data_IF_654876588788
#
_entry.id   IF_654876588788
#
_cell.length_a   1.000
_cell.length_b   1.000
_cell.length_c   1.000
_cell.angle_alpha   90.00
_cell.angle_beta   90.00
_cell.angle_gamma   90.00
#
_symmetry.space_group_name_H-M   'P 1'
#
loop_
_entity.id
_entity.type
_entity.pdbx_description
1 polymer ?
#
# COMPACT_ATOMS: atom_id res chain seq x y z
N UNK A 1 10.81 4.11 9.65
CA UNK A 1 9.92 3.10 9.92
C UNK A 1 8.31 3.73 10.98
N UNK A 2 7.59 4.11 10.37
CA UNK A 2 6.29 4.43 10.63
C UNK A 2 5.89 3.22 11.48
N UNK A 3 5.70 2.71 12.61
CA UNK A 3 4.74 1.86 13.05
C UNK A 3 3.71 2.22 12.74
N UNK A 4 2.64 1.68 12.23
CA UNK A 4 1.14 1.77 12.58
C UNK A 4 0.76 1.31 13.58
N UNK A 5 -0.09 2.59 14.74
CA UNK A 5 -0.72 1.51 15.81
C UNK A 5 -1.48 0.36 15.39
N UNK A 6 -1.32 -0.60 15.38
CA UNK A 6 -1.87 -1.75 15.50
C UNK A 6 -2.50 -2.65 16.83
N UNK A 7 -3.89 -1.42 17.07
CA UNK A 7 -4.64 -1.23 18.37
C UNK A 7 -5.17 -2.56 18.39
N UNK A 8 -5.65 -3.32 17.66
CA UNK A 8 -6.44 -4.18 17.58
C UNK A 8 -5.53 -5.74 17.87
N UNK A 9 -4.01 -5.73 17.56
CA UNK A 9 -3.47 -6.62 17.91
C UNK A 9 -2.57 -6.23 19.63
N UNK A 10 -2.58 -4.94 19.60
CA UNK A 10 -2.44 -4.43 21.10
C UNK A 10 -3.15 -4.73 22.44
N UNK A 11 -4.56 -4.74 21.62
CA UNK A 11 -5.50 -5.61 22.61
C UNK A 11 -5.61 -7.09 22.73
N UNK A 12 -4.81 -7.78 22.09
CA UNK A 12 -4.67 -9.41 21.88
C UNK A 12 -3.75 -9.71 22.86
N UNK A 13 -2.55 -8.32 23.12
CA UNK A 13 -1.35 -8.52 23.89
C UNK A 13 -1.64 -8.41 25.20
N UNK A 14 -2.47 -7.06 25.39
CA UNK A 14 -2.78 -6.49 26.69
C UNK A 14 -2.71 -8.04 27.66
N UNK A 15 -2.54 -8.01 29.45
CA UNK A 15 -2.79 -8.87 30.38
C UNK A 15 -4.31 -8.89 30.76
N UNK A 16 -4.52 -9.83 31.15
CA UNK A 16 -6.24 -10.75 31.37
C UNK A 16 -6.24 -10.14 32.54
N UNK A 17 -5.51 -9.53 33.65
CA UNK A 17 -5.82 -8.76 34.75
C UNK A 17 -6.41 -7.64 34.38
N UNK A 18 -5.39 -6.86 33.89
CA UNK A 18 -5.87 -5.36 32.82
C UNK A 18 -7.05 -5.52 31.96
N UNK A 19 -7.46 -6.47 31.17
CA UNK A 19 -8.46 -6.29 29.85
C UNK A 19 -9.16 -8.22 29.69
N UNK A 20 -10.58 -7.88 30.46
CA UNK A 20 -10.76 -9.47 30.34
C UNK A 20 -11.56 -9.77 29.18
N UNK A 21 -12.48 -8.89 28.73
CA UNK A 21 -12.93 -9.29 27.37
C UNK A 21 -12.90 -7.97 26.38
N UNK A 22 -12.56 -8.97 25.19
CA UNK A 22 -12.37 -7.65 24.23
C UNK A 22 -14.41 -8.29 23.28
N UNK A 23 -14.53 -6.88 22.63
CA UNK A 23 -16.39 -7.17 22.14
C UNK A 23 -15.81 -6.51 20.57
N UNK A 24 -16.08 -7.53 19.43
CA UNK A 24 -16.29 -6.69 18.43
C UNK A 24 -17.46 -6.95 17.72
N UNK A 25 -18.12 -5.91 17.17
CA UNK A 25 -19.85 -5.69 16.76
C UNK A 25 -19.07 -4.89 15.54
N UNK A 26 -19.87 -5.86 14.61
CA UNK A 26 -20.01 -5.48 13.24
C UNK A 26 -21.60 -4.99 13.09
N UNK A 27 -21.55 -3.71 13.02
CA UNK A 27 -22.54 -2.50 13.09
C UNK A 27 -23.61 -3.51 11.91
N UNK A 28 -24.94 -3.60 12.04
CA UNK A 28 -25.54 -4.26 11.82
C UNK A 28 -25.87 -5.80 11.03
N UNK A 29 -24.78 -6.40 11.90
CA UNK A 29 -24.28 -8.06 11.72
C UNK A 29 -23.75 -8.62 12.99
N UNK A 30 -22.90 -9.63 12.76
CA UNK A 30 -22.40 -10.47 13.49
C UNK A 30 -21.93 -9.81 14.66
N UNK A 31 -21.36 -10.12 15.88
CA UNK A 31 -20.57 -9.69 16.96
C UNK A 31 -19.94 -10.86 17.83
N UNK A 32 -18.61 -10.33 17.81
CA UNK A 32 -17.68 -11.22 18.52
C UNK A 32 -17.42 -10.98 20.13
N UNK A 33 -17.65 -11.99 20.92
CA UNK A 33 -17.05 -11.88 22.30
C UNK A 33 -16.06 -12.79 22.78
N UNK A 34 -14.70 -12.09 22.41
CA UNK A 34 -13.50 -12.85 23.17
C UNK A 34 -13.19 -12.56 24.62
N UNK A 35 -13.19 -13.95 25.56
CA UNK A 35 -12.89 -13.78 26.99
C UNK A 35 -11.55 -14.20 27.21
N UNK A 36 -10.64 -13.33 27.54
CA UNK A 36 -9.70 -13.76 27.36
C UNK A 36 -9.02 -14.73 29.09
N UNK A 37 -10.20 -14.44 29.67
CA UNK A 37 -10.15 -15.31 31.12
C UNK A 37 -10.30 -17.19 31.03
N UNK A 38 -11.35 -16.82 30.07
CA UNK A 38 -12.03 -18.16 29.82
C UNK A 38 -11.29 -18.89 28.82
N UNK A 39 -10.49 -17.98 27.51
CA UNK A 39 -10.31 -18.02 26.37
C UNK A 39 -10.65 -18.42 25.38
N UNK A 40 -12.19 -18.07 25.28
CA UNK A 40 -13.51 -18.53 24.34
C UNK A 40 -13.70 -17.56 23.80
N UNK A 41 -14.29 -17.63 23.03
CA UNK A 41 -14.63 -16.86 22.12
C UNK A 41 -16.57 -17.25 21.42
N UNK A 42 -17.32 -16.19 21.68
CA UNK A 42 -18.99 -16.35 21.57
C UNK A 42 -19.19 -16.01 20.60
N UNK A 43 -20.14 -15.97 19.50
CA UNK A 43 -20.54 -15.52 18.02
C UNK A 43 -22.03 -15.50 18.18
N UNK A 44 -22.27 -13.85 18.16
CA UNK A 44 -23.67 -13.05 18.40
C UNK A 44 -23.86 -13.14 17.35
N UNK A 45 -25.70 -13.41 16.93
CA UNK A 45 -26.15 -13.11 15.09
C UNK A 45 -26.31 -12.17 14.79
N UNK A 46 -26.22 -10.96 15.93
CA UNK A 46 -26.87 -9.75 15.31
C UNK A 46 -26.23 -8.62 16.65
N UNK A 47 -26.62 -7.41 16.05
CA UNK A 47 -26.37 -6.53 16.87
C UNK A 47 -26.48 -5.62 18.51
N UNK A 48 -28.03 -6.59 17.89
CA UNK A 48 -28.91 -6.57 19.45
C UNK A 48 -28.12 -7.52 20.75
N UNK A 49 -28.10 -8.76 20.31
CA UNK A 49 -27.40 -9.51 20.97
C UNK A 49 -25.77 -9.60 21.45
N UNK A 50 -25.09 -8.33 20.75
CA UNK A 50 -23.90 -7.99 20.94
C UNK A 50 -24.30 -6.81 22.29
N UNK A 51 -25.49 -6.22 22.24
CA UNK A 51 -25.42 -5.29 23.05
C UNK A 51 -26.33 -5.62 24.38
N UNK A 52 -26.42 -7.13 24.09
CA UNK A 52 -27.21 -7.49 25.16
C UNK A 52 -26.35 -8.29 26.19
N UNK A 53 -24.92 -8.66 25.30
CA UNK A 53 -23.84 -9.64 26.26
C UNK A 53 -23.21 -8.27 26.73
N UNK A 54 -22.99 -7.13 25.96
CA UNK A 54 -22.26 -5.90 26.49
C UNK A 54 -22.72 -5.46 28.22
N UNK A 55 -24.36 -5.25 28.28
CA UNK A 55 -25.27 -5.25 29.18
C UNK A 55 -24.78 -6.62 29.99
N UNK A 56 -24.90 -7.45 30.16
CA UNK A 56 -24.92 -8.39 30.72
C UNK A 56 -23.11 -8.11 31.79
N UNK A 57 -21.95 -8.12 31.11
CA UNK A 57 -20.41 -8.01 30.98
C UNK A 57 -20.60 -7.04 32.10
N UNK A 58 -21.28 -5.46 32.07
CA UNK A 58 -21.13 -4.37 32.80
C UNK A 58 -22.12 -4.53 34.36
N UNK A 59 -22.81 -5.71 34.09
CA UNK A 59 -23.16 -5.64 35.58
C UNK A 59 -22.42 -6.62 36.65
N UNK A 60 -21.51 -7.50 35.69
CA UNK A 60 -20.30 -8.35 36.57
C UNK A 60 -18.99 -7.45 36.61
N UNK A 61 -18.86 -6.54 36.39
CA UNK A 61 -17.60 -5.57 36.54
C UNK A 61 -16.69 -5.55 35.97
N UNK A 62 -16.69 -6.45 34.95
CA UNK A 62 -15.48 -6.51 34.08
C UNK A 62 -14.98 -5.68 33.11
N UNK A 63 -13.64 -5.72 32.84
CA UNK A 63 -12.99 -5.03 32.26
C UNK A 63 -13.26 -5.44 30.68
N UNK A 64 -13.95 -4.41 29.98
CA UNK A 64 -14.17 -4.79 28.68
C UNK A 64 -13.61 -3.69 27.89
N UNK A 65 -12.94 -4.02 26.54
CA UNK A 65 -12.92 -3.42 25.42
C UNK A 65 -14.07 -3.37 24.20
N UNK A 66 -14.05 -2.70 23.17
CA UNK A 66 -14.99 -2.62 22.39
C UNK A 66 -14.55 -2.39 20.99
N UNK A 67 -14.62 -2.87 20.07
CA UNK A 67 -14.18 -2.34 18.43
C UNK A 67 -15.51 -2.88 17.95
N UNK A 68 -15.60 -1.68 17.17
CA UNK A 68 -16.90 -1.34 16.41
C UNK A 68 -16.63 -0.65 15.05
N UNK A 69 -17.36 -2.07 14.46
CA UNK A 69 -16.98 -2.09 12.58
C UNK A 69 -18.32 -0.97 12.22
N UNK A 70 -18.15 0.52 11.82
CA UNK A 70 -19.48 0.98 11.45
C UNK A 70 -19.99 0.72 10.26
N UNK A 71 -21.21 -0.10 9.67
CA UNK A 71 -21.38 -0.76 8.71
C UNK A 71 -22.47 0.65 7.71
N UNK A 72 -23.03 1.69 8.07
CA UNK A 72 -23.00 2.75 7.38
C UNK A 72 -22.91 3.76 8.19
N UNK A 73 -22.78 4.89 6.92
CA UNK A 73 -22.32 6.30 7.37
C UNK A 73 -23.89 7.11 8.40
N UNK A 74 -23.15 7.85 9.46
CA UNK A 74 -24.27 8.59 10.15
C UNK A 74 -24.99 7.44 11.12
N UNK A 75 -25.09 6.23 11.08
CA UNK A 75 -25.08 5.43 12.40
C UNK A 75 -24.14 5.52 12.59
N UNK A 76 -23.88 5.91 13.83
CA UNK A 76 -22.83 6.02 15.11
C UNK A 76 -23.45 4.56 15.91
N UNK A 77 -22.02 4.30 17.13
CA UNK A 77 -22.79 3.37 17.70
C UNK A 77 -23.85 3.42 18.36
N UNK A 78 -24.47 2.54 18.72
CA UNK A 78 -26.01 2.42 19.55
C UNK A 78 -25.66 3.41 20.67
N UNK A 79 -26.60 4.19 21.40
CA UNK A 79 -26.34 5.07 22.37
C UNK A 79 -26.49 4.51 23.76
N UNK A 80 -26.62 3.23 23.61
CA UNK A 80 -26.93 2.56 24.92
C UNK A 80 -25.52 1.99 24.97
N UNK A 81 -24.64 1.60 24.71
CA UNK A 81 -23.14 1.19 24.86
C UNK A 81 -22.13 2.26 25.89
N UNK A 82 -21.31 1.72 27.01
CA UNK A 82 -21.14 2.23 27.85
C UNK A 82 -19.78 3.38 27.25
N UNK A 83 -19.83 4.29 26.29
CA UNK A 83 -19.11 4.94 25.92
C UNK A 83 -17.94 5.82 26.70
N UNK A 84 -18.48 6.03 27.76
CA UNK A 84 -17.79 6.90 28.84
C UNK A 84 -16.63 5.49 30.20
N UNK A 85 -17.55 4.30 29.92
CA UNK A 85 -16.70 3.92 31.55
C UNK A 85 -15.45 2.71 30.16
N UNK A 86 -15.82 2.45 29.13
CA UNK A 86 -14.83 1.19 28.65
C UNK A 86 -14.00 2.13 27.59
N UNK A 87 -12.86 1.86 26.85
CA UNK A 87 -12.22 1.75 26.10
C UNK A 87 -12.90 1.35 24.91
N UNK A 88 -12.69 2.21 23.46
CA UNK A 88 -13.46 2.28 22.68
C UNK A 88 -12.56 2.20 20.87
N UNK A 89 -11.91 1.26 20.40
CA UNK A 89 -12.40 1.41 18.90
C UNK A 89 -13.39 1.49 18.00
N UNK A 90 -12.97 2.54 17.26
CA UNK A 90 -14.25 2.71 16.14
C UNK A 90 -13.52 2.45 14.89
N UNK A 91 -13.90 1.15 14.11
CA UNK A 91 -13.77 1.06 12.60
C UNK A 91 -14.41 1.68 11.48
N UNK A 92 -13.86 2.67 10.87
CA UNK A 92 -14.68 3.69 9.95
C UNK A 92 -14.48 3.41 8.83
N UNK A 93 -15.79 3.20 7.81
CA UNK A 93 -15.56 3.12 6.32
C UNK A 93 -14.67 4.28 5.50
N UNK A 94 -14.24 4.38 4.82
CA UNK A 94 -13.53 5.57 3.97
C UNK A 94 -14.14 6.62 3.22
N UNK A 95 -14.15 7.51 3.63
CA UNK A 95 -15.54 8.74 3.03
C UNK A 95 -14.78 10.09 3.48
N UNK A 96 -15.49 10.96 2.83
CA UNK A 96 -15.28 12.27 2.48
C UNK A 96 -16.01 12.99 4.23
N UNK A 97 -16.93 12.64 4.73
CA UNK A 97 -17.46 13.27 5.35
C UNK A 97 -17.38 12.97 6.79
N UNK A 98 -16.48 11.83 7.33
CA UNK A 98 -15.95 11.16 8.21
C UNK A 98 -14.48 12.18 9.61
N UNK A 99 -14.88 13.14 8.89
CA UNK A 99 -13.87 14.13 9.71
C UNK A 99 -14.30 14.88 10.80
N UNK A 100 -15.39 15.67 9.82
CA UNK A 100 -16.21 16.83 10.48
C UNK A 100 -17.09 16.52 11.38
N UNK A 101 -17.77 15.44 11.01
CA UNK A 101 -19.15 14.88 12.24
C UNK A 101 -18.36 14.31 13.80
N UNK A 102 -17.15 14.14 13.42
CA UNK A 102 -16.19 12.81 14.59
C UNK A 102 -15.49 13.78 15.54
N UNK A 103 -15.28 15.33 14.69
CA UNK A 103 -14.49 15.72 15.91
C UNK A 103 -15.57 16.68 16.87
N UNK A 104 -16.45 16.71 16.26
CA UNK A 104 -17.67 16.36 17.38
C UNK A 104 -18.47 15.42 18.41
N UNK A 105 -18.24 14.65 18.39
CA UNK A 105 -17.97 13.06 19.52
C UNK A 105 -17.02 12.53 19.95
N UNK A 106 -15.78 13.60 20.26
CA UNK A 106 -14.71 13.00 20.49
C UNK A 106 -14.82 13.19 22.04
N UNK A 107 -15.15 11.92 23.01
CA UNK A 107 -14.87 11.73 23.99
C UNK A 107 -13.16 11.08 24.93
N UNK A 108 -12.75 11.18 25.49
CA UNK A 108 -10.94 11.12 25.74
C UNK A 108 -10.71 9.42 25.91
N UNK A 109 -11.71 8.75 25.65
CA UNK A 109 -11.65 7.07 25.38
C UNK A 109 -11.03 6.58 24.11
N UNK A 110 -11.57 7.56 23.24
CA UNK A 110 -12.46 6.62 21.68
C UNK A 110 -10.83 6.99 20.98
N UNK A 111 -10.61 5.54 20.45
CA UNK A 111 -9.87 5.53 19.07
C UNK A 111 -10.35 6.04 17.92
N UNK A 112 -10.04 6.31 16.81
CA UNK A 112 -11.23 6.19 15.75
C UNK A 112 -9.74 5.62 14.40
N UNK A 113 -10.21 4.59 13.98
CA UNK A 113 -9.26 4.10 12.81
C UNK A 113 -9.99 4.17 11.37
N UNK A 114 -9.77 3.85 10.28
CA UNK A 114 -10.76 3.45 9.07
C UNK A 114 -9.86 2.51 8.76
N UNK A 115 -9.03 2.06 8.78
CA UNK A 115 -8.22 0.87 8.30
C UNK A 115 -7.32 0.54 9.20
N UNK A 116 -7.49 -1.20 9.93
CA UNK A 116 -6.64 -2.13 10.54
C UNK A 116 -5.38 -2.48 9.36
N UNK A 117 -4.32 -2.73 10.22
CA UNK A 117 -2.87 -3.08 9.71
C UNK A 117 -3.15 -4.63 9.53
N UNK A 118 -2.02 -5.58 8.80
CA UNK A 118 -2.11 -6.73 8.49
C UNK A 118 -1.95 -7.94 9.61
N UNK A 119 -1.06 -7.14 10.67
CA UNK A 119 -1.39 -7.68 12.03
C UNK A 119 -2.64 -7.84 12.81
N UNK A 120 -3.06 -6.56 12.80
CA UNK A 120 -4.37 -6.34 13.68
C UNK A 120 -5.46 -7.67 12.45
N UNK A 121 -5.65 -7.65 11.63
CA UNK A 121 -6.48 -8.68 10.52
C UNK A 121 -5.70 -9.56 11.21
N UNK A 122 -4.41 -10.27 11.16
CA UNK A 122 -4.40 -11.36 11.63
C UNK A 122 -4.38 -11.86 13.11
N UNK A 123 -4.10 -10.69 13.91
CA UNK A 123 -4.98 -10.35 15.60
C UNK A 123 -6.43 -11.42 15.29
N UNK A 124 -7.42 -10.49 14.80
CA UNK A 124 -8.89 -11.17 14.86
C UNK A 124 -9.24 -11.79 14.08
N UNK A 125 -8.12 -12.19 13.25
CA UNK A 125 -8.91 -13.22 12.64
C UNK A 125 -8.96 -15.20 13.38
N UNK A 126 -7.32 -14.90 14.21
CA UNK A 126 -7.33 -15.94 14.95
C UNK A 126 -8.35 -16.22 16.26
N UNK A 127 -8.98 -14.87 16.79
CA UNK A 127 -10.10 -15.02 17.64
C UNK A 127 -11.25 -15.57 16.65
N UNK A 128 -11.76 -14.55 15.63
CA UNK A 128 -12.87 -15.37 15.04
C UNK A 128 -13.09 -16.57 15.25
N UNK A 129 -11.96 -17.18 14.01
CA UNK A 129 -11.97 -18.81 13.88
C UNK A 129 -11.47 -19.77 15.03
N UNK A 130 -10.81 -19.06 16.52
CA UNK A 130 -10.28 -19.86 17.42
C UNK A 130 -11.05 -21.31 17.65
N UNK A 131 -12.46 -21.02 17.03
CA UNK A 131 -13.43 -22.40 17.37
C UNK A 131 -13.62 -22.95 16.55
N UNK A 132 -13.25 -23.22 15.27
CA UNK A 132 -13.15 -23.40 13.74
C UNK A 132 -12.00 -24.18 13.32
N UNK A 133 -12.44 -25.85 12.96
CA UNK A 133 -11.12 -26.88 12.37
C UNK A 133 -11.27 -26.81 11.23
N UNK A 134 -10.07 -26.60 10.40
CA UNK A 134 -9.86 -26.65 9.11
C UNK A 134 -9.22 -25.19 8.30
N UNK A 135 -8.77 -25.82 7.08
CA UNK A 135 -8.58 -24.82 5.74
C UNK A 135 -7.86 -23.72 6.38
N UNK A 136 -7.13 -23.55 6.97
CA UNK A 136 -6.49 -22.07 7.53
C UNK A 136 -5.36 -21.63 6.74
N UNK A 137 -4.85 -22.26 5.89
CA UNK A 137 -4.05 -21.71 5.05
C UNK A 137 -4.27 -20.73 3.68
N UNK A 138 -5.38 -21.73 3.03
CA UNK A 138 -6.12 -21.41 1.63
C UNK A 138 -7.08 -19.81 2.36
N UNK A 139 -7.39 -20.08 3.37
CA UNK A 139 -8.31 -18.77 3.56
C UNK A 139 -7.44 -17.57 3.55
N UNK A 140 -6.44 -17.54 4.40
CA UNK A 140 -5.17 -16.57 4.75
C UNK A 140 -4.88 -16.10 3.20
N UNK A 141 -4.50 -16.60 2.98
CA UNK A 141 -4.15 -16.16 1.11
C UNK A 141 -5.23 -15.76 0.49
N UNK A 142 -6.78 -15.65 0.62
CA UNK A 142 -7.77 -14.90 -0.29
C UNK A 142 -7.99 -14.00 0.68
N UNK A 143 -7.97 -13.89 2.19
CA UNK A 143 -7.83 -12.87 2.97
C UNK A 143 -7.21 -11.37 2.56
N UNK A 144 -5.22 -12.01 2.29
CA UNK A 144 -4.32 -11.37 1.84
C UNK A 144 -4.88 -10.57 0.75
N UNK A 145 -4.94 -11.44 -0.21
CA UNK A 145 -5.46 -10.90 -1.86
C UNK A 145 -6.39 -9.89 -1.86
N UNK A 146 -7.77 -10.28 -0.81
CA UNK A 146 -8.73 -9.37 -0.73
C UNK A 146 -7.75 -7.83 -0.40
N UNK A 147 -7.24 -7.80 0.90
CA UNK A 147 -6.81 -6.91 1.47
C UNK A 147 -5.83 -5.74 0.67
N UNK A 148 -5.43 -6.63 -0.59
CA UNK A 148 -4.24 -6.12 -1.72
C UNK A 148 -5.20 -5.16 -2.63
N UNK A 149 -5.97 -6.13 -2.88
CA UNK A 149 -7.25 -5.37 -3.89
C UNK A 149 -7.92 -4.13 -3.02
N UNK A 150 -8.25 -4.40 -2.41
CA UNK A 150 -9.81 -3.17 -1.72
C UNK A 150 -9.32 -2.80 -0.77
N UNK A 151 -7.96 -3.07 0.08
CA UNK A 151 -7.75 -2.66 1.53
C UNK A 151 -8.21 -3.24 2.43
N UNK A 152 -7.56 -3.60 3.77
CA UNK A 152 -7.67 -3.96 4.80
C UNK A 152 -9.08 -3.49 5.63
N UNK A 153 -10.54 -3.27 4.97
CA UNK A 153 -11.59 -2.96 5.42
C UNK A 153 -12.38 -4.44 6.21
N UNK A 154 -12.27 -5.13 7.48
CA UNK A 154 -12.66 -5.97 7.60
C UNK A 154 -13.71 -6.48 7.64
N UNK A 155 -14.93 -6.31 7.55
CA UNK A 155 -16.63 -5.92 6.71
C UNK A 155 -16.41 -6.81 5.30
N UNK A 156 -15.70 -6.14 4.45
CA UNK A 156 -15.27 -6.42 3.02
C UNK A 156 -14.37 -7.21 2.95
N UNK A 157 -13.63 -7.57 3.36
CA UNK A 157 -12.09 -8.81 3.43
C UNK A 157 -13.03 -10.12 3.43
N UNK A 158 -13.18 -10.02 5.07
CA UNK A 158 -13.80 -11.49 5.49
C UNK A 158 -15.41 -11.78 4.79
N UNK A 159 -16.14 -11.58 4.39
CA UNK A 159 -17.25 -11.35 3.28
C UNK A 159 -16.93 -11.07 1.71
N UNK A 160 -17.27 -12.51 1.21
CA UNK A 160 -17.15 -12.70 -0.79
C UNK A 160 -17.85 -11.65 -1.46
N UNK A 161 -19.29 -11.44 -1.16
CA UNK A 161 -20.06 -10.12 -1.59
C UNK A 161 -19.80 -8.84 -1.25
N UNK A 162 -19.34 -8.51 -0.32
CA UNK A 162 -18.75 -7.14 -0.27
C UNK A 162 -17.72 -6.94 -0.34
N UNK A 163 -16.81 -8.01 -0.87
CA UNK A 163 -15.44 -7.58 -1.69
C UNK A 163 -15.46 -7.38 -3.19
N UNK A 164 -16.46 -7.86 -3.99
CA UNK A 164 -16.70 -8.00 -4.81
C UNK A 164 -17.76 -6.49 -4.89
N UNK A 165 -18.80 -5.99 -4.30
CA UNK A 165 -19.08 -4.82 -4.76
C UNK A 165 -17.92 -3.61 -4.17
N UNK A 166 -17.04 -3.94 -3.14
CA UNK A 166 -16.65 -2.98 -2.88
C UNK A 166 -15.49 -2.79 -4.11
N UNK A 167 -14.89 -3.83 -4.59
CA UNK A 167 -14.37 -3.57 -6.04
C UNK A 167 -14.71 -3.08 -7.28
N UNK A 168 -16.04 -2.62 -7.22
CA UNK A 168 -16.62 -2.49 -8.39
C UNK A 168 -16.94 -0.86 -7.92
N UNK A 169 -17.04 -0.54 -6.80
CA UNK A 169 -17.33 1.03 -5.90
C UNK A 169 -15.78 1.57 -6.94
N UNK A 170 -14.50 1.09 -5.91
CA UNK A 170 -13.44 1.72 -6.68
C UNK A 170 -13.30 2.14 -7.96
N UNK A 171 -13.75 0.96 -9.04
CA UNK A 171 -13.51 1.11 -10.50
C UNK A 171 -14.15 2.40 -10.75
N UNK A 172 -15.36 2.41 -10.27
CA UNK A 172 -16.94 3.70 -10.29
C UNK A 172 -15.48 4.79 -10.02
N UNK A 173 -15.26 5.02 -9.00
CA UNK A 173 -14.48 6.28 -8.50
C UNK A 173 -13.34 6.51 -8.87
N UNK A 174 -12.07 5.40 -9.31
CA UNK A 174 -10.96 5.43 -10.38
C UNK A 174 -11.46 6.13 -11.33
N UNK A 175 -12.61 5.59 -12.13
CA UNK A 175 -13.11 6.10 -13.31
C UNK A 175 -13.09 7.94 -13.36
N UNK A 176 -14.06 8.44 -11.84
CA UNK A 176 -13.82 9.96 -11.60
C UNK A 176 -12.52 10.50 -11.51
N UNK A 177 -11.16 9.87 -11.63
CA UNK A 177 -9.96 10.35 -11.14
C UNK A 177 -9.17 11.22 -12.20
N UNK A 178 -9.30 12.37 -12.42
CA UNK A 178 -8.75 13.32 -13.50
C UNK A 178 -7.83 14.24 -12.98
N UNK A 179 -7.19 15.20 -13.56
CA UNK A 179 -6.49 16.33 -13.16
C UNK A 179 -7.00 17.53 -12.20
N UNK A 180 -8.38 17.34 -12.67
CA UNK A 180 -9.35 18.77 -11.82
C UNK A 180 -9.05 18.23 -9.72
N UNK A 181 -9.16 16.85 -9.67
CA UNK A 181 -9.08 16.28 -8.28
C UNK A 181 -7.77 15.47 -7.65
N UNK A 182 -6.70 15.40 -9.13
CA UNK A 182 -5.48 15.07 -8.64
C UNK A 182 -4.75 15.24 -7.15
N UNK A 183 -5.05 16.82 -6.79
CA UNK A 183 -4.44 16.88 -5.67
C UNK A 183 -4.91 15.77 -4.40
N UNK A 184 -5.24 15.35 -3.93
CA UNK A 184 -6.55 14.87 -3.16
C UNK A 184 -5.73 13.03 -3.20
N UNK A 185 -4.58 12.84 -4.16
CA UNK A 185 -4.23 11.38 -3.76
C UNK A 185 -2.44 11.90 -4.36
N UNK A 186 -2.07 13.23 -4.47
CA UNK A 186 -0.55 13.61 -4.44
C UNK A 186 0.42 11.88 -3.63
N UNK A 187 0.31 12.00 -2.57
CA UNK A 187 1.15 10.96 -1.99
C UNK A 187 0.91 9.87 -2.62
N UNK A 188 0.27 9.23 -4.09
CA UNK A 188 0.39 7.64 -4.46
C UNK A 188 1.43 8.01 -5.44
N UNK A 189 1.68 9.70 -5.64
CA UNK A 189 2.75 9.67 -7.28
C UNK A 189 3.83 9.35 -6.09
N UNK A 190 3.83 9.75 -4.93
CA UNK A 190 5.07 9.31 -3.91
C UNK A 190 5.01 8.64 -3.26
N UNK A 191 4.44 7.35 -3.38
CA UNK A 191 4.46 5.83 -2.26
C UNK A 191 4.56 6.26 -0.84
N UNK A 192 4.47 7.93 -0.37
CA UNK A 192 4.28 8.42 0.46
C UNK A 192 3.15 8.63 1.48
N UNK A 193 2.59 8.71 2.77
CA UNK A 193 1.73 9.07 3.75
C UNK A 193 2.27 10.91 3.26
N UNK A 194 0.93 11.32 3.23
CA UNK A 194 0.39 12.89 2.47
C UNK A 194 -0.17 13.87 3.73
N UNK A 195 -0.75 14.97 3.58
CA UNK A 195 -2.06 15.23 4.19
C UNK A 195 -3.24 15.11 3.95
N UNK A 196 -3.92 14.97 5.16
CA UNK A 196 -5.45 14.34 5.31
C UNK A 196 -6.26 15.85 5.02
N UNK A 197 -6.44 15.86 3.05
CA UNK A 197 -7.00 17.37 3.17
C UNK A 197 -8.39 17.07 2.29
N UNK A 198 -8.57 15.93 2.18
CA UNK A 198 -9.36 15.68 1.71
C UNK A 198 -9.43 13.65 2.07
N UNK A 199 -10.64 13.08 2.79
CA UNK A 199 -10.90 11.54 2.68
C UNK A 199 -11.40 11.31 1.86
N UNK A 200 -11.05 10.14 0.86
CA UNK A 200 -11.68 9.53 -0.37
C UNK A 200 -12.01 8.14 -0.47
N UNK A 201 -12.68 7.26 -0.84
CA UNK A 201 -12.99 5.61 -0.87
C UNK A 201 -11.56 5.16 -1.12
N UNK A 202 -10.52 5.79 -2.06
CA UNK A 202 -9.39 5.58 -2.24
C UNK A 202 -8.40 5.15 -1.16
N UNK A 203 -8.48 6.19 -0.32
CA UNK A 203 -7.69 6.55 0.75
C UNK A 203 -8.21 5.90 2.25
N UNK A 204 -6.76 5.74 3.21
CA UNK A 204 -7.19 5.65 4.56
C UNK A 204 -6.49 6.44 5.09
N UNK A 205 -6.87 6.58 6.55
CA UNK A 205 -6.09 7.47 7.79
C UNK A 205 -5.30 6.57 8.21
N UNK A 206 -4.05 7.20 8.76
CA UNK A 206 -2.59 6.17 8.69
C UNK A 206 -2.09 7.34 10.50
N UNK A 207 -2.66 6.55 11.47
CA UNK A 207 -2.09 7.56 12.54
C UNK A 207 -0.37 7.04 12.39
N UNK A 208 0.23 8.09 13.05
CA UNK A 208 1.30 8.64 12.93
C UNK A 208 2.21 8.95 14.50
N UNK A 209 2.89 8.66 14.99
CA UNK A 209 3.68 8.90 16.28
C UNK A 209 4.71 9.56 15.98
N UNK A 210 5.19 10.57 16.00
CA UNK A 210 6.70 11.18 15.68
C UNK A 210 7.61 11.25 17.01
N UNK A 211 7.01 10.46 17.99
CA UNK A 211 7.92 10.88 19.48
C UNK A 211 7.34 12.22 19.89
N UNK A 212 5.97 13.06 19.61
CA UNK A 212 5.65 14.00 20.27
C UNK A 212 4.20 13.53 20.93
N UNK A 213 3.85 14.12 22.02
CA UNK A 213 2.45 13.80 22.86
C UNK A 213 1.55 13.29 21.85
N UNK A 214 1.21 14.33 20.98
CA UNK A 214 0.26 13.75 20.13
C UNK A 214 -0.03 13.54 18.72
N UNK A 215 -1.03 12.58 18.27
CA UNK A 215 -0.93 11.95 17.32
C UNK A 215 -1.41 12.64 16.41
N UNK A 216 -0.82 12.46 15.24
CA UNK A 216 -0.75 13.33 13.57
C UNK A 216 -1.50 12.09 12.69
N UNK A 217 -2.78 12.57 12.09
CA UNK A 217 -2.80 11.73 11.08
C UNK A 217 -2.77 12.09 9.34
N UNK A 218 -1.79 10.81 9.12
CA UNK A 218 -1.76 10.91 7.50
C UNK A 218 -2.88 10.50 6.58
N UNK A 219 -3.28 10.64 5.12
CA UNK A 219 -3.34 10.01 4.39
C UNK A 219 -2.64 8.95 3.22
N UNK A 220 -2.84 7.72 3.16
CA UNK A 220 -2.18 6.82 2.30
C UNK A 220 -3.18 6.03 1.35
N UNK A 221 -2.47 5.67 0.27
CA UNK A 221 -3.42 4.64 -0.53
C UNK A 221 -4.58 3.58 0.51
N UNK A 222 -5.67 3.78 0.35
CA UNK A 222 -6.57 2.10 0.58
C UNK A 222 -5.90 0.73 0.62
N UNK A 223 -5.19 0.96 -0.62
CA UNK A 223 -4.10 -0.46 -0.76
C UNK A 223 -3.37 -0.13 -1.70
N UNK A 224 -2.30 -1.45 -2.23
CA UNK A 224 -1.27 -1.24 -3.18
C UNK A 224 -2.40 -1.06 -4.68
N UNK A 225 -3.17 -1.90 -4.54
CA UNK A 225 -3.78 -1.82 -5.73
C UNK A 225 -4.31 -0.49 -6.14
N UNK A 226 -4.83 -0.38 -5.28
CA UNK A 226 -5.74 1.24 -5.39
C UNK A 226 -4.56 2.29 -6.07
N UNK A 227 -3.57 1.90 -4.92
CA UNK A 227 -2.84 3.06 -5.79
C UNK A 227 -2.16 3.09 -6.74
N UNK A 228 -2.15 1.69 -7.26
CA UNK A 228 -1.31 1.78 -8.77
C UNK A 228 -2.31 2.19 -9.50
N UNK A 229 -3.34 1.35 -9.69
CA UNK A 229 -4.89 2.24 -10.73
C UNK A 229 -5.01 3.72 -10.56
N UNK A 230 -4.83 4.42 -9.09
CA UNK A 230 -4.83 6.16 -9.06
C UNK A 230 -4.02 6.59 -9.78
N UNK A 231 -2.56 6.06 -9.81
CA UNK A 231 -1.28 6.47 -10.35
C UNK A 231 -1.02 5.96 -11.93
N UNK A 232 -2.03 4.86 -12.58
CA UNK A 232 -2.05 4.72 -14.05
C UNK A 232 -3.13 5.64 -14.60
N UNK A 233 -4.19 5.96 -13.88
CA UNK A 233 -5.28 6.89 -14.22
C UNK A 233 -4.85 8.77 -14.44
N UNK A 234 -3.65 8.53 -12.97
CA UNK A 234 -3.64 9.94 -13.47
C UNK A 234 -2.56 9.95 -14.74
N UNK A 235 -1.12 9.09 -14.49
CA UNK A 235 -0.75 9.37 -15.74
C UNK A 235 -0.92 9.39 -16.99
N UNK A 236 -2.54 8.75 -17.03
CA UNK A 236 -3.01 8.64 -18.39
C UNK A 236 -4.20 10.20 -18.64
N UNK A 237 -4.44 10.30 -17.47
CA UNK A 237 -5.26 11.54 -17.69
C UNK A 237 -4.65 13.42 -17.43
N UNK A 238 -3.15 13.16 -17.17
CA UNK A 238 -2.19 14.63 -16.77
C UNK A 238 -1.96 14.55 -17.82
N UNK A 239 -1.32 15.91 -18.39
CA UNK A 239 -0.05 16.47 -18.75
C UNK A 239 1.29 16.35 -17.91
N UNK A 240 2.35 16.33 -18.41
CA UNK A 240 3.73 16.29 -17.88
C UNK A 240 3.87 17.53 -16.72
N UNK A 241 3.08 18.73 -16.60
CA UNK A 241 3.15 19.65 -16.27
C UNK A 241 2.25 19.80 -14.77
N UNK A 242 0.90 19.23 -15.39
CA UNK A 242 0.23 19.30 -13.98
C UNK A 242 0.33 17.71 -13.00
N UNK A 243 1.47 16.95 -13.58
CA UNK A 243 2.02 16.07 -12.94
C UNK A 243 3.13 16.93 -12.00
N UNK A 244 4.30 17.54 -12.63
CA UNK A 244 4.83 18.45 -12.45
C UNK A 244 4.49 19.38 -11.31
N UNK A 245 3.26 20.49 -11.37
CA UNK A 245 2.76 21.05 -10.30
C UNK A 245 2.15 20.06 -8.87
N UNK A 246 1.62 18.85 -9.23
CA UNK A 246 0.99 18.24 -8.30
C UNK A 246 2.31 17.37 -7.38
N UNK A 247 3.62 17.20 -7.83
CA UNK A 247 4.70 17.01 -7.16
C UNK A 247 4.90 18.45 -6.19
N UNK A 248 5.23 19.52 -6.93
CA UNK A 248 5.84 20.67 -6.25
C UNK A 248 4.26 20.88 -4.95
N UNK A 249 3.52 20.77 -4.97
CA UNK A 249 2.50 20.66 -3.41
C UNK A 249 3.30 20.43 -2.47
N UNK A 250 2.71 21.82 -1.84
CA UNK A 250 2.79 22.08 -0.31
C UNK A 250 2.53 20.64 0.84
N UNK A 251 1.89 19.82 0.54
CA UNK A 251 1.38 18.67 1.39
C UNK A 251 2.26 17.31 1.20
N UNK A 252 2.94 17.85 -0.24
CA UNK A 252 3.95 16.61 -0.23
C UNK A 252 5.15 16.64 0.64
N UNK A 253 5.06 15.61 1.36
CA UNK A 253 5.79 15.91 3.03
C UNK A 253 6.85 16.06 3.30
N UNK A 254 8.22 15.88 2.09
CA UNK A 254 9.70 16.27 1.99
C UNK A 254 10.34 16.33 0.60
N UNK A 255 11.22 17.17 0.36
CA UNK A 255 11.94 17.88 -0.65
C UNK A 255 12.50 16.46 -1.27
N UNK A 256 12.99 15.84 -0.89
CA UNK A 256 13.43 14.78 -1.31
C UNK A 256 12.65 13.63 -1.76
N UNK A 257 11.64 13.65 -2.15
CA UNK A 257 10.52 13.13 -2.61
C UNK A 257 10.47 13.46 -3.87
N UNK A 258 9.95 15.26 -3.63
CA UNK A 258 9.66 15.98 -4.88
C UNK A 258 10.87 15.90 -5.64
N UNK A 259 11.86 15.72 -5.30
CA UNK A 259 13.13 15.55 -6.59
C UNK A 259 13.47 14.21 -7.13
N UNK A 260 12.80 12.91 -6.21
CA UNK A 260 12.96 11.75 -6.98
C UNK A 260 11.86 11.53 -8.06
N UNK A 261 10.38 11.93 -7.84
CA UNK A 261 9.67 11.57 -8.89
C UNK A 261 9.36 12.91 -9.85
N UNK A 262 9.53 14.44 -9.46
CA UNK A 262 9.35 15.34 -10.32
C UNK A 262 11.06 14.53 -11.24
N UNK A 263 12.31 14.04 -10.85
CA UNK A 263 13.11 13.82 -11.57
C UNK A 263 12.67 12.81 -12.97
N UNK A 264 12.37 11.93 -12.64
CA UNK A 264 10.99 10.99 -13.73
C UNK A 264 10.39 11.70 -14.52
N UNK A 265 9.26 12.54 -13.93
CA UNK A 265 8.35 13.33 -14.74
C UNK A 265 9.34 14.18 -15.43
N UNK A 266 10.04 14.94 -15.27
CA UNK A 266 11.17 15.50 -15.90
C UNK A 266 12.13 14.81 -17.14
N UNK A 267 11.96 13.52 -17.39
CA UNK A 267 12.49 12.45 -18.44
C UNK A 267 11.17 12.97 -19.17
N UNK A 268 10.16 13.21 -19.17
CA UNK A 268 8.69 12.97 -20.01
C UNK A 268 8.80 14.04 -20.59
N UNK A 269 9.16 14.84 -20.25
CA UNK A 269 9.07 16.77 -20.45
C UNK A 269 10.25 16.59 -21.63
N UNK A 270 9.81 16.79 -22.57
CA UNK A 270 10.96 16.87 -24.07
C UNK A 270 11.45 18.49 -23.82
N UNK A 271 10.97 19.14 -23.39
CA UNK A 271 11.36 20.50 -23.05
C UNK A 271 13.04 20.44 -21.72
N UNK A 272 12.51 19.86 -20.81
CA UNK A 272 13.35 19.48 -19.32
C UNK A 272 14.61 18.28 -19.88
N UNK A 273 14.24 17.64 -20.72
CA UNK A 273 15.14 16.37 -21.32
C UNK A 273 16.43 16.96 -22.23
N UNK A 274 16.00 17.99 -22.97
CA UNK A 274 16.81 18.93 -23.91
C UNK A 274 17.97 19.45 -22.69
N UNK A 275 17.60 19.96 -22.29
CA UNK A 275 18.06 21.39 -20.85
C UNK A 275 19.13 20.05 -20.33
N UNK A 276 18.43 18.98 -20.25
CA UNK A 276 19.38 18.02 -19.24
C UNK A 276 20.75 17.59 -20.39
N UNK A 277 20.21 17.08 -21.49
CA UNK A 277 21.41 17.14 -22.26
C UNK A 277 22.32 18.00 -22.77
N UNK A 278 21.88 19.23 -22.67
CA UNK A 278 22.64 20.18 -22.95
C UNK A 278 23.39 20.69 -21.77
N UNK A 279 23.47 19.91 -20.88
CA UNK A 279 24.59 20.32 -19.62
C UNK A 279 24.99 19.02 -19.22
N UNK A 280 24.87 17.69 -19.72
CA UNK A 280 25.38 16.69 -19.65
C UNK A 280 27.02 16.62 -19.43
N UNK A 281 27.64 16.28 -18.45
CA UNK A 281 29.42 16.13 -18.82
C UNK A 281 29.69 14.88 -19.11
N UNK A 282 30.46 14.40 -20.02
CA UNK A 282 30.79 13.39 -20.29
C UNK A 282 31.86 12.91 -18.90
N UNK A 283 31.93 11.86 -18.56
CA UNK A 283 32.61 10.80 -17.44
C UNK A 283 34.04 10.81 -17.78
N UNK A 284 35.06 11.34 -17.85
CA UNK A 284 36.16 10.90 -18.26
C UNK A 284 36.75 9.63 -17.30
N UNK A 285 36.53 8.26 -17.84
CA UNK A 285 37.47 7.38 -17.17
C UNK A 285 38.41 6.92 -16.75
N UNK A 286 39.11 6.51 -15.55
CA UNK A 286 40.59 6.47 -15.61
C UNK A 286 41.16 5.64 -16.43
N UNK A 287 42.43 5.82 -16.64
CA UNK A 287 43.64 4.91 -17.86
C UNK A 287 43.04 5.37 -19.00
N UNK A 288 43.07 6.81 -19.54
CA UNK A 288 42.90 7.36 -20.84
C UNK A 288 41.72 6.29 -22.14
N UNK A 289 40.83 5.76 -21.49
CA UNK A 289 40.05 4.63 -22.06
C UNK A 289 39.03 5.96 -22.76
N UNK A 290 38.88 5.48 -24.07
CA UNK A 290 37.57 6.78 -24.81
C UNK A 290 36.89 7.11 -24.18
N UNK A 291 36.46 8.36 -23.60
CA UNK A 291 35.39 8.95 -23.89
C UNK A 291 34.33 8.44 -24.16
N UNK A 292 33.06 8.29 -23.28
CA UNK A 292 31.51 7.99 -24.17
C UNK A 292 30.60 8.90 -23.53
N UNK A 293 29.92 9.36 -24.80
CA UNK A 293 28.77 10.00 -24.73
C UNK A 293 27.58 9.28 -23.89
N UNK A 294 27.00 10.18 -23.10
CA UNK A 294 25.67 9.57 -22.62
C UNK A 294 25.12 9.12 -23.31
N UNK A 295 23.91 8.24 -23.24
CA UNK A 295 22.96 7.81 -23.65
C UNK A 295 21.93 8.47 -23.93
N UNK A 296 21.28 9.64 -23.33
CA UNK A 296 20.52 10.87 -23.84
C UNK A 296 21.28 11.73 -24.88
N UNK A 297 22.95 11.91 -24.87
CA UNK A 297 23.14 12.66 -25.77
C UNK A 297 23.31 11.92 -27.36
N UNK A 298 23.67 10.09 -27.52
CA UNK A 298 23.83 9.66 -28.65
C UNK A 298 22.29 9.47 -29.28
N UNK A 299 21.06 8.96 -28.39
CA UNK A 299 19.47 8.89 -28.78
C UNK A 299 18.76 10.23 -28.04
N UNK A 300 19.41 11.51 -28.43
CA UNK A 300 18.19 12.36 -27.66
C UNK A 300 16.57 12.40 -27.67
N UNK A 301 16.10 11.75 -28.69
CA UNK A 301 14.99 11.49 -29.00
C UNK A 301 14.26 10.17 -28.34
N UNK A 302 15.52 9.46 -27.62
CA UNK A 302 15.28 8.55 -26.60
C UNK A 302 14.46 8.19 -25.53
N UNK A 303 14.43 9.21 -25.01
CA UNK A 303 13.52 9.89 -23.54
C UNK A 303 12.52 9.54 -23.51
N UNK A 304 11.31 8.70 -22.59
CA UNK A 304 9.94 8.70 -22.71
C UNK A 304 9.29 10.11 -23.09
N UNK A 305 8.15 9.47 -23.33
CA UNK A 305 6.86 10.51 -23.81
C UNK A 305 5.94 10.35 -23.32
N UNK A 306 5.53 9.03 -22.75
CA UNK A 306 4.26 8.70 -22.22
C UNK A 306 4.79 7.80 -20.61
N UNK A 307 3.45 7.46 -19.98
CA UNK A 307 3.50 7.38 -18.36
C UNK A 307 2.42 6.27 -18.54
N UNK A 308 3.19 4.86 -18.28
CA UNK A 308 1.99 3.37 -17.89
C UNK A 308 2.15 3.08 -16.72
N UNK A 309 0.96 2.71 -15.87
CA UNK A 309 1.89 1.94 -14.61
C UNK A 309 1.67 0.19 -15.22
N UNK A 310 1.86 -0.49 -14.54
CA UNK A 310 1.90 -1.96 -14.58
C UNK A 310 0.95 -2.16 -13.76
N UNK A 311 0.50 -3.50 -13.96
CA UNK A 311 -0.88 -3.99 -13.55
C UNK A 311 -0.75 -4.73 -11.52
N UNK A 312 -1.34 -4.68 -11.31
CA UNK A 312 -1.44 -5.06 -9.56
C UNK A 312 -1.87 -6.48 -9.21
N UNK A 313 -1.52 -7.44 -10.27
CA UNK A 313 -1.34 -8.86 -9.66
C UNK A 313 0.18 -9.16 -10.23
N UNK A 314 0.59 -9.80 -9.78
CA UNK A 314 2.55 -10.44 -9.83
C UNK A 314 1.62 -11.53 -10.23
N UNK A 315 2.07 -11.68 -11.31
CA UNK A 315 1.60 -13.01 -12.50
C UNK A 315 0.70 -13.13 -13.20
N UNK A 316 -0.12 -11.94 -13.54
CA UNK A 316 -1.21 -11.78 -14.27
C UNK A 316 -0.65 -11.76 -15.83
N UNK A 317 -0.50 -12.55 -16.92
CA UNK A 317 -0.36 -12.84 -17.86
C UNK A 317 -0.19 -10.91 -18.45
N UNK A 318 1.08 -10.28 -18.73
CA UNK A 318 0.72 -8.92 -19.28
C UNK A 318 0.47 -9.37 -21.20
N UNK A 319 -0.39 -9.33 -21.54
CA UNK A 319 -1.21 -9.76 -22.86
C UNK A 319 0.30 -9.29 -23.67
N UNK A 320 0.21 -10.21 -25.10
CA UNK A 320 1.72 -10.10 -25.23
C UNK A 320 2.18 -9.10 -26.12
N UNK A 321 3.14 -8.48 -25.59
CA UNK A 321 4.17 -7.38 -26.09
C UNK A 321 3.56 -6.45 -25.47
N UNK A 322 4.07 -5.80 -24.25
CA UNK A 322 3.48 -4.56 -23.27
C UNK A 322 5.03 -3.77 -22.89
N UNK A 323 6.25 -3.77 -23.31
CA UNK A 323 7.04 -3.01 -23.25
C UNK A 323 7.56 -2.41 -24.60
N UNK A 324 7.14 -1.12 -24.84
CA UNK A 324 7.22 -0.12 -25.72
C UNK A 324 8.06 0.73 -25.79
N UNK A 325 8.69 1.17 -26.65
CA UNK A 325 10.43 1.95 -26.67
C UNK A 325 9.54 3.50 -25.89
N UNK A 326 10.26 3.82 -25.65
CA UNK A 326 9.86 5.56 -25.28
C UNK A 326 8.51 5.54 -24.02
N UNK A 327 8.15 4.68 -23.05
CA UNK A 327 7.41 4.16 -22.55
C UNK A 327 7.63 4.51 -20.46
N UNK A 328 7.67 4.91 -19.89
CA UNK A 328 7.87 5.50 -18.95
C UNK A 328 7.10 3.86 -17.89
N UNK A 329 7.04 2.96 -17.57
CA UNK A 329 6.64 1.96 -16.71
C UNK A 329 6.71 2.12 -15.54
N UNK A 330 5.93 2.48 -14.46
CA UNK A 330 5.85 2.21 -13.14
C UNK A 330 5.15 1.13 -12.60
N UNK A 331 5.79 0.58 -11.56
CA UNK A 331 5.70 -0.83 -11.11
C UNK A 331 4.18 -0.68 -9.76
N UNK A 332 3.41 -1.42 -10.19
CA UNK A 332 2.28 -1.59 -8.74
C UNK A 332 3.14 -1.70 -7.66
N UNK A 333 3.96 -2.59 -7.48
CA UNK A 333 4.57 -2.75 -6.19
C UNK A 333 6.66 -2.44 -6.36
N UNK A 334 6.82 -1.65 -5.31
CA UNK A 334 8.06 -1.42 -5.41
C UNK A 334 9.35 -2.67 -5.73
N UNK A 335 8.61 -3.52 -5.15
CA UNK A 335 9.96 -4.93 -5.40
C UNK A 335 9.67 -5.03 -6.69
N UNK A 336 9.03 -5.04 -7.96
CA UNK A 336 8.84 -5.52 -9.03
C UNK A 336 9.61 -4.11 -10.00
N UNK A 337 10.41 -4.07 -11.24
CA UNK A 337 11.11 -5.57 -11.86
C UNK A 337 12.19 -6.09 -10.85
N UNK A 338 12.07 -7.41 -10.81
CA UNK A 338 13.36 -8.63 -10.68
C UNK A 338 15.04 -7.36 -10.40
N UNK A 339 15.14 -7.00 -11.00
CA UNK A 339 16.21 -5.65 -11.73
C UNK A 339 15.77 -4.51 -12.32
N UNK A 340 16.05 -3.36 -12.21
CA UNK A 340 15.78 -2.38 -12.34
C UNK A 340 16.68 -1.60 -13.79
N UNK A 341 17.78 -2.44 -14.07
CA UNK A 341 18.39 -2.64 -15.69
C UNK A 341 19.14 -3.59 -15.33
N UNK A 342 19.45 -4.25 -17.23
CA UNK A 342 20.97 -4.93 -16.97
C UNK A 342 21.31 -4.72 -18.34
N UNK A 343 22.92 -5.47 -18.12
CA UNK A 343 24.23 -5.54 -19.40
C UNK A 343 24.43 -6.39 -19.36
N UNK A 344 25.51 -6.41 -20.55
CA UNK A 344 26.41 -7.92 -21.06
C UNK A 344 27.75 -7.48 -20.33
N UNK A 345 28.42 -8.25 -20.12
CA UNK A 345 29.89 -7.66 -19.55
C UNK A 345 30.74 -9.25 -20.43
N UNK A 346 31.89 -8.87 -21.34
CA UNK A 346 32.39 -9.99 -22.09
C UNK A 346 33.34 -10.51 -20.90
N UNK A 347 34.48 -9.45 -20.18
CA UNK A 347 35.27 -10.34 -19.54
C UNK A 347 35.46 -9.96 -17.65
N UNK A 348 35.88 -10.79 -17.11
CA UNK A 348 36.47 -11.98 -17.51
C UNK A 348 36.06 -13.24 -17.43
N UNK A 349 34.72 -13.22 -17.49
CA UNK A 349 33.84 -14.06 -18.17
C UNK A 349 32.31 -13.38 -18.22
N UNK A 350 31.94 -14.37 -19.71
CA UNK A 350 30.40 -13.38 -19.90
C UNK A 350 29.66 -13.50 -19.02
N UNK A 351 28.84 -12.11 -18.19
CA UNK A 351 28.18 -12.00 -17.42
C UNK A 351 26.91 -11.31 -17.31
N UNK A 352 25.80 -11.40 -17.09
CA UNK A 352 24.66 -10.44 -16.94
C UNK A 352 24.38 -9.82 -15.76
N UNK A 353 24.82 -9.06 -15.92
CA UNK A 353 24.85 -7.66 -14.75
C UNK A 353 23.24 -7.09 -14.37
N UNK A 354 22.93 -7.64 -13.24
CA UNK A 354 21.25 -6.86 -13.04
C UNK A 354 21.82 -5.94 -11.96
N UNK A 355 21.59 -4.81 -12.73
CA UNK A 355 21.42 -3.40 -11.44
C UNK A 355 20.12 -3.37 -10.58
N UNK A 356 20.51 -3.06 -9.62
CA UNK A 356 19.26 -2.62 -8.76
C UNK A 356 19.17 -1.41 -7.67
N UNK A 357 18.92 -0.65 -7.82
CA UNK A 357 18.19 0.94 -7.58
C UNK A 357 17.69 0.94 -6.29
N UNK A 358 17.88 0.72 -5.19
CA UNK A 358 17.58 0.57 -3.80
C UNK A 358 16.16 1.60 -3.75
N UNK A 359 14.76 1.29 -3.70
CA UNK A 359 13.83 2.41 -2.93
C UNK A 359 12.92 1.28 -1.97
N UNK A 360 13.43 0.17 -1.51
CA UNK A 360 12.77 -0.29 -0.67
C UNK A 360 13.46 -1.30 0.79
N UNK A 361 13.36 -0.61 1.92
CA UNK A 361 14.25 -0.95 2.98
C UNK A 361 14.40 -2.84 2.94
N UNK A 362 13.92 -3.70 2.22
CA UNK A 362 13.92 -4.99 2.15
C UNK A 362 13.74 -5.54 1.15
N UNK A 363 14.49 -6.52 0.21
CA UNK A 363 14.20 -7.19 -0.52
C UNK A 363 14.86 -8.25 -0.58
N UNK A 364 14.25 -9.56 -0.54
CA UNK A 364 14.55 -10.89 -0.81
C UNK A 364 14.19 -11.08 -1.85
N UNK A 365 15.39 -11.37 -2.47
CA UNK A 365 15.40 -12.06 -3.71
C UNK A 365 15.00 -13.45 -3.53
N UNK A 366 13.83 -13.58 -4.21
CA UNK A 366 13.81 -15.47 -4.32
C UNK A 366 13.79 -16.29 -5.38
N UNK A 367 14.82 -17.20 -5.00
CA UNK A 367 15.37 -18.10 -6.15
C UNK A 367 14.20 -18.87 -7.53
N UNK A 368 13.26 -18.83 -7.10
CA UNK A 368 11.93 -18.80 -8.14
C UNK A 368 11.87 -17.86 -8.68
N UNK A 369 11.87 -16.30 -8.03
CA UNK A 369 11.91 -15.39 -9.28
C UNK A 369 12.97 -15.09 -10.12
N UNK A 370 14.34 -15.66 -9.50
CA UNK A 370 15.57 -15.13 -10.45
C UNK A 370 15.05 -16.25 -12.11
N UNK A 371 14.63 -17.46 -11.36
CA UNK A 371 14.83 -18.87 -12.22
C UNK A 371 13.49 -18.30 -13.48
N UNK A 372 12.35 -17.80 -12.80
CA UNK A 372 11.20 -17.21 -13.92
C UNK A 372 11.92 -16.01 -14.67
N UNK A 373 12.99 -15.72 -14.37
CA UNK A 373 13.31 -13.92 -15.11
C UNK A 373 14.19 -14.66 -16.34
N UNK A 374 14.92 -16.02 -15.76
CA UNK A 374 15.88 -16.84 -16.85
C UNK A 374 15.16 -17.51 -17.51
N UNK A 375 14.18 -17.87 -17.55
CA UNK A 375 12.92 -18.60 -18.36
C UNK A 375 12.53 -17.58 -19.24
N UNK A 376 12.32 -16.66 -18.83
CA UNK A 376 11.84 -15.60 -19.62
C UNK A 376 12.61 -15.00 -20.80
N UNK A 377 13.94 -14.66 -19.69
CA UNK A 377 14.77 -14.35 -21.04
C UNK A 377 15.40 -14.82 -22.40
N UNK A 378 15.19 -16.49 -22.16
CA UNK A 378 15.12 -17.17 -23.45
C UNK A 378 13.85 -17.08 -24.32
N UNK A 379 12.58 -16.54 -23.70
CA UNK A 379 11.62 -15.99 -24.93
C UNK A 379 11.74 -14.96 -25.73
N UNK A 380 12.61 -13.99 -25.39
CA UNK A 380 13.34 -12.91 -26.19
C UNK A 380 14.85 -12.63 -26.43
N UNK A 381 15.29 -13.69 -26.60
CA UNK A 381 16.75 -13.47 -26.29
C UNK A 381 17.15 -15.00 -27.24
N UNK A 382 17.68 -14.89 -29.08
CA UNK A 382 17.88 -15.51 -29.88
C UNK A 382 19.27 -16.53 -29.37
N UNK A 383 19.40 -17.53 -29.33
CA UNK A 383 20.52 -18.66 -29.16
C UNK A 383 20.67 -17.92 -27.27
N UNK A 384 19.56 -18.22 -26.65
CA UNK A 384 20.11 -17.73 -25.09
C UNK A 384 20.19 -19.25 -24.58
N UNK A 385 20.30 -20.53 -24.88
CA UNK A 385 21.13 -21.47 -24.74
C UNK A 385 22.48 -21.58 -24.60
N UNK A 386 22.95 -20.96 -25.83
CA UNK A 386 23.83 -21.07 -26.12
C UNK A 386 25.19 -20.05 -25.22
N UNK A 387 24.21 -19.09 -25.27
CA UNK A 387 24.78 -17.22 -24.76
C UNK A 387 24.82 -17.80 -23.21
N UNK A 388 23.65 -18.48 -22.40
CA UNK A 388 23.85 -18.94 -20.99
C UNK A 388 24.30 -19.94 -20.57
N UNK A 389 25.30 -20.69 -21.49
CA UNK A 389 25.41 -22.05 -21.02
C UNK A 389 26.80 -22.00 -20.02
N UNK A 390 27.53 -20.97 -20.53
CA UNK A 390 28.37 -20.33 -19.33
C UNK A 390 29.22 -19.04 -18.97
N UNK A 391 27.55 -18.18 -18.68
CA UNK A 391 27.17 -17.13 -18.49
C UNK A 391 27.14 -17.27 -16.80
N UNK A 392 28.20 -16.05 -16.19
CA UNK A 392 28.26 -15.74 -14.79
C UNK A 392 26.47 -14.95 -14.80
N UNK A 393 26.29 -14.78 -13.81
CA UNK A 393 24.95 -14.20 -13.25
C UNK A 393 25.34 -13.09 -11.66
N UNK A 394 25.29 -12.07 -11.86
CA UNK A 394 25.55 -10.97 -10.72
C UNK A 394 24.00 -10.30 -10.81
N UNK A 395 23.91 -9.66 -9.32
CA UNK A 395 22.92 -8.32 -8.91
C UNK A 395 23.80 -7.52 -8.27
N UNK A 396 23.93 -6.36 -8.60
CA UNK A 396 24.88 -5.25 -8.20
C UNK A 396 23.65 -4.70 -7.85
N UNK A 397 23.91 -4.17 -6.30
CA UNK A 397 22.64 -3.17 -5.74
C UNK A 397 24.34 -2.05 -5.12
N UNK A 398 23.20 -0.90 -6.06
CA UNK A 398 23.39 0.39 -6.40
C UNK A 398 22.74 1.23 -4.85
N UNK A 399 23.47 1.41 -3.82
CA UNK A 399 22.99 2.15 -2.94
C UNK A 399 23.64 3.49 -3.09
N UNK A 400 23.04 4.73 -2.54
CA UNK A 400 23.20 6.07 -2.83
C UNK A 400 24.06 5.81 -1.24
N UNK A 401 24.96 6.45 -0.71
CA UNK A 401 25.83 6.96 0.46
C UNK A 401 24.88 8.10 1.12
N UNK A 402 23.95 7.22 2.11
CA UNK A 402 23.48 7.59 3.22
C UNK A 402 24.15 8.88 3.42
N UNK A 403 23.44 10.30 3.75
CA UNK A 403 23.58 11.44 4.32
C UNK A 403 22.78 11.35 6.22
#
# INVERSE_FOLDING_TARGET
MAAGLCPLYQLLHCDAGELQVVVHCFGGGDAYVSDKTTRAVTRGSDEDMCISELRSLRGHGRNVYIVYDVAKQGRGPHPVLPFTEWGMILVTPPNKTNSKGWKKQNGPTRIIMNCPDESDVRALRVWMKRNEQGGQGEYWKQVKERMDEVGPILRVILNAQKFNNRKNDIDEVINDVDSSNAKHYVGVMSDKLWNAVNASQLVQIVGVRRGLPTETYLNSAASRVIASKIYVRLSTKMHSMEVFKLLMHPDVFLLSNVLEISGTATFICRGAGNIIIGKLKELKPPGGRASQLAALEKNPEGHPTEAVGLPTKQGLPLEENFARCKVMYKPAYPTFPLVDAFFFMESPRETLVGLRMITADVHHTITSTVRQFIERMAEYFNDWEELSRDMSWEITYVQHVDE
#
